data_IF_996503231292
#
_entry.id   IF_996503231292
#
_cell.length_a   1.000
_cell.length_b   1.000
_cell.length_c   1.000
_cell.angle_alpha   90.00
_cell.angle_beta   90.00
_cell.angle_gamma   90.00
#
_symmetry.space_group_name_H-M   'P 1'
#
loop_
_entity.id
_entity.type
_entity.pdbx_description
1 polymer ?
#
# COMPACT_ATOMS: atom_id res chain seq x y z
N UNK A 1 -28.63 -12.58 7.21
CA UNK A 1 -28.44 -11.94 8.04
C UNK A 1 -28.92 -12.65 8.15
N UNK A 2 -28.14 -11.81 7.71
CA UNK A 2 -27.84 -11.88 8.12
C UNK A 2 -27.83 -11.54 7.90
N UNK A 3 -27.59 -11.63 7.84
CA UNK A 3 -27.33 -11.32 8.26
C UNK A 3 -27.28 -11.84 8.77
N UNK A 4 -26.59 -11.60 8.24
CA UNK A 4 -26.70 -11.34 8.51
C UNK A 4 -26.36 -11.65 8.65
N UNK A 5 -26.59 -12.30 8.47
CA UNK A 5 -26.23 -11.77 8.61
C UNK A 5 -26.03 -11.63 8.42
N UNK A 6 -25.51 -11.99 7.93
CA UNK A 6 -25.78 -11.83 8.47
C UNK A 6 -25.25 -11.77 8.31
N UNK A 7 -25.51 -11.85 8.06
CA UNK A 7 -25.03 -11.55 8.60
C UNK A 7 -24.99 -11.18 8.38
N UNK A 8 -24.71 -11.76 7.76
CA UNK A 8 -24.49 -10.98 8.55
C UNK A 8 -24.54 -10.95 7.69
N UNK A 9 -23.88 -10.53 7.37
CA UNK A 9 -24.01 -10.61 7.14
C UNK A 9 -23.69 -9.95 7.20
N UNK A 10 -23.23 -9.52 7.09
CA UNK A 10 -23.44 -9.39 6.92
C UNK A 10 -23.68 -8.28 6.89
N UNK A 11 -22.63 -8.11 6.56
CA UNK A 11 -22.96 -7.52 6.91
C UNK A 11 -23.10 -7.06 6.34
N UNK A 12 -22.54 -7.09 6.20
CA UNK A 12 -22.90 -6.50 6.31
C UNK A 12 -22.86 -6.20 5.70
N UNK A 13 -22.73 -6.01 5.43
CA UNK A 13 -22.37 -5.45 4.63
C UNK A 13 -22.50 -5.17 5.03
N UNK A 14 -22.03 -4.67 4.53
CA UNK A 14 -21.42 -4.38 4.38
C UNK A 14 -20.64 -3.88 4.81
N UNK A 15 -20.85 -3.82 4.92
CA UNK A 15 -20.13 -3.19 5.38
C UNK A 15 -18.27 -3.87 5.15
N UNK A 16 -18.33 -3.58 4.18
CA UNK A 16 -17.40 -4.01 3.27
C UNK A 16 -15.89 -3.54 4.34
N UNK A 17 -15.26 -4.43 4.93
CA UNK A 17 -14.02 -4.73 5.79
C UNK A 17 -12.78 -4.11 5.21
N UNK A 18 -12.60 -2.43 5.24
CA UNK A 18 -11.58 -2.35 4.57
C UNK A 18 -10.59 -1.96 5.47
N UNK A 19 -9.55 -2.74 5.46
CA UNK A 19 -8.79 -2.70 6.95
C UNK A 19 -7.48 -1.95 5.95
N UNK A 20 -6.35 -0.89 6.64
CA UNK A 20 -5.71 -0.04 5.74
C UNK A 20 -4.53 -0.55 7.63
N UNK A 21 -3.23 -1.05 6.78
CA UNK A 21 -1.95 -1.44 7.82
C UNK A 21 -0.63 -0.60 6.82
N UNK A 22 0.13 -0.67 7.94
CA UNK A 22 1.45 0.36 7.46
C UNK A 22 2.86 0.30 8.41
N UNK A 23 3.78 -0.16 7.39
CA UNK A 23 5.13 -0.17 7.49
C UNK A 23 5.60 0.27 8.39
N UNK A 24 7.27 0.30 8.85
CA UNK A 24 7.77 1.05 9.29
C UNK A 24 8.99 1.59 8.15
N UNK A 25 8.72 1.43 6.88
CA UNK A 25 9.17 2.02 5.67
C UNK A 25 8.38 2.75 4.64
N UNK A 26 7.21 2.90 6.09
CA UNK A 26 6.05 4.04 5.60
C UNK A 26 5.81 3.81 4.16
N UNK A 27 5.10 2.23 3.71
CA UNK A 27 4.42 2.08 3.25
C UNK A 27 2.95 1.49 3.61
N UNK A 28 1.67 1.96 2.86
CA UNK A 28 0.51 1.73 3.23
C UNK A 28 0.29 0.55 2.81
N UNK A 29 -0.66 -0.36 3.47
CA UNK A 29 -1.23 -1.45 2.39
C UNK A 29 -2.88 -1.66 3.17
N UNK A 30 -3.67 -1.61 1.79
CA UNK A 30 -5.38 -1.44 1.92
C UNK A 30 -5.71 -2.84 1.46
N UNK A 31 -6.28 -3.16 2.49
CA UNK A 31 -6.98 -4.88 2.15
C UNK A 31 -8.45 -4.56 1.60
N UNK A 32 -9.15 -5.16 0.52
CA UNK A 32 -9.99 -5.03 0.56
C UNK A 32 -10.77 -6.95 0.16
N UNK A 33 -11.47 -7.42 0.77
CA UNK A 33 -11.60 -8.27 0.15
C UNK A 33 -10.12 -9.20 0.07
N UNK A 34 -9.74 -9.70 -0.84
CA UNK A 34 -9.20 -10.72 -1.01
C UNK A 34 -7.59 -10.09 -1.45
N UNK A 35 -8.12 -8.61 -2.18
CA UNK A 35 -7.09 -7.41 -3.08
C UNK A 35 -6.47 -6.37 -1.96
N UNK A 36 -4.98 -6.34 -2.02
CA UNK A 36 -4.35 -5.63 -1.30
C UNK A 36 -3.40 -4.33 -2.11
N UNK A 37 -4.10 -3.33 -2.27
CA UNK A 37 -3.45 -2.03 -2.12
C UNK A 37 -2.09 -1.72 -1.81
N UNK A 38 -1.05 -1.21 -2.34
CA UNK A 38 0.12 -0.77 -1.78
C UNK A 38 0.57 0.78 -2.40
N UNK A 39 0.85 1.77 -1.52
CA UNK A 39 1.35 2.76 -1.54
C UNK A 39 1.72 3.85 -0.60
N UNK A 40 2.86 4.83 -0.73
CA UNK A 40 3.64 4.88 0.55
C UNK A 40 2.72 6.13 1.07
N UNK A 41 2.77 6.24 2.79
CA UNK A 41 2.13 6.82 3.17
C UNK A 41 2.31 8.88 3.29
N UNK A 42 1.31 9.49 3.83
CA UNK A 42 1.58 10.86 3.40
C UNK A 42 2.79 10.92 4.15
N UNK A 43 3.24 10.66 5.23
CA UNK A 43 4.70 11.02 6.10
C UNK A 43 6.01 10.50 4.77
N UNK A 44 6.09 9.34 3.94
CA UNK A 44 7.30 9.15 3.37
C UNK A 44 6.60 10.06 2.08
N UNK A 45 5.30 10.54 1.22
CA UNK A 45 5.34 11.45 0.41
C UNK A 45 6.22 12.65 1.01
N UNK A 46 6.00 13.36 1.77
CA UNK A 46 6.51 14.48 2.32
C UNK A 46 7.97 14.22 2.69
N UNK A 47 8.60 13.14 3.22
CA UNK A 47 10.13 12.69 3.14
C UNK A 47 10.65 12.71 1.56
N UNK A 48 10.30 12.23 0.56
CA UNK A 48 10.75 12.14 -0.39
C UNK A 48 11.39 12.99 -1.21
N UNK A 49 10.14 14.59 -1.39
CA UNK A 49 10.48 15.48 -2.01
C UNK A 49 9.62 15.04 -3.34
N UNK A 50 9.92 16.16 -4.52
CA UNK A 50 9.08 16.16 -5.84
C UNK A 50 9.32 14.81 -6.46
N UNK A 51 8.33 14.00 -7.15
CA UNK A 51 9.08 12.24 -7.29
C UNK A 51 8.46 12.82 -8.84
N UNK A 52 9.83 12.20 -9.21
CA UNK A 52 9.98 12.64 -10.61
C UNK A 52 9.88 10.98 -11.65
N UNK A 53 10.11 10.09 -11.46
CA UNK A 53 9.90 9.20 -11.71
C UNK A 53 9.93 7.69 -10.90
N UNK A 54 9.06 6.38 -11.29
CA UNK A 54 8.43 5.38 -10.50
C UNK A 54 9.28 4.33 -11.39
N UNK A 55 9.83 3.35 -10.94
CA UNK A 55 9.47 2.28 -10.96
C UNK A 55 8.76 1.15 -10.86
N UNK A 56 7.85 0.54 -11.25
CA UNK A 56 6.43 -0.30 -10.96
C UNK A 56 6.78 -1.99 -11.48
N UNK A 57 6.59 -2.51 -10.58
CA UNK A 57 6.58 -4.16 -10.86
C UNK A 57 5.23 -4.87 -12.02
N UNK A 58 5.33 -5.51 -13.03
CA UNK A 58 4.66 -5.42 -13.68
C UNK A 58 3.34 -7.01 -13.55
N UNK A 59 2.11 -6.81 -14.27
CA UNK A 59 0.86 -7.50 -13.69
C UNK A 59 1.67 -9.18 -14.00
N UNK A 60 1.20 -10.07 -13.10
CA UNK A 60 1.19 -11.42 -12.93
C UNK A 60 2.96 -11.98 -12.61
N UNK A 61 3.23 -10.65 -12.20
CA UNK A 61 4.70 -10.83 -11.28
C UNK A 61 4.80 -11.69 -9.78
N UNK A 62 5.16 -12.13 -9.15
CA UNK A 62 5.32 -12.87 -7.90
C UNK A 62 6.42 -12.55 -7.11
N UNK A 63 5.90 -11.76 -5.67
CA UNK A 63 6.54 -11.83 -4.96
C UNK A 63 7.06 -11.84 -3.30
N UNK A 64 7.96 -12.21 -2.64
CA UNK A 64 7.97 -12.50 -1.24
C UNK A 64 7.79 -11.34 -0.17
N UNK A 65 7.99 -11.48 1.10
CA UNK A 65 8.11 -9.93 1.84
C UNK A 65 9.65 -10.08 1.47
N UNK A 66 9.56 -8.38 1.58
CA UNK A 66 11.30 -7.87 1.12
C UNK A 66 11.70 -7.81 -0.32
N UNK A 67 10.54 -8.47 -0.97
CA UNK A 67 11.36 -8.44 -1.96
C UNK A 67 11.41 -7.32 -3.08
N UNK A 68 12.24 -6.96 -3.64
CA UNK A 68 12.15 -5.53 -4.53
C UNK A 68 11.14 -5.45 -5.35
N UNK A 69 10.18 -4.20 -5.11
CA UNK A 69 8.61 -4.32 -6.03
C UNK A 69 9.42 -3.39 -6.77
N UNK A 70 9.85 -2.16 -6.95
CA UNK A 70 10.21 -1.24 -8.35
C UNK A 70 11.22 0.12 -7.33
N UNK A 71 11.67 1.26 -8.45
CA UNK A 71 12.22 2.34 -7.31
C UNK A 71 11.17 3.77 -7.56
N UNK A 72 12.29 4.36 -6.97
CA UNK A 72 11.14 6.03 -6.94
C UNK A 72 12.37 6.60 -7.09
N UNK A 73 12.21 7.37 -7.78
CA UNK A 73 13.35 8.65 -7.98
C UNK A 73 12.70 10.03 -7.62
N UNK A 74 13.32 10.94 -7.28
CA UNK A 74 13.17 12.18 -6.83
C UNK A 74 14.19 13.05 -6.96
N UNK A 75 14.05 14.53 -6.72
CA UNK A 75 14.95 15.74 -6.62
C UNK A 75 15.64 15.69 -5.49
N UNK A 76 15.36 15.05 -4.42
CA UNK A 76 16.32 14.26 -3.23
C UNK A 76 16.96 13.23 -3.18
N UNK A 77 16.34 12.12 -3.39
CA UNK A 77 17.13 10.73 -3.37
C UNK A 77 16.36 9.69 -4.79
N UNK A 78 17.11 8.83 -4.47
CA UNK A 78 16.38 7.32 -5.69
C UNK A 78 16.87 6.27 -4.33
N UNK A 79 15.34 5.53 -4.72
CA UNK A 79 15.22 4.73 -3.37
C UNK A 79 14.22 3.11 -4.05
N UNK A 80 15.10 1.91 -3.52
CA UNK A 80 14.19 1.51 -4.02
C UNK A 80 12.92 0.91 -3.11
N UNK A 81 11.93 0.12 -3.73
CA UNK A 81 10.66 -0.10 -3.19
C UNK A 81 10.79 -1.59 -2.69
N UNK A 82 10.57 -1.97 -1.16
CA UNK A 82 10.24 -3.32 -0.90
C UNK A 82 8.45 -3.70 -0.70
N UNK A 83 8.69 -5.42 -1.09
CA UNK A 83 7.39 -5.87 -0.92
C UNK A 83 6.89 -5.84 0.94
N UNK A 84 5.81 -5.16 1.19
CA UNK A 84 5.47 -5.08 2.51
C UNK A 84 4.77 -6.65 2.53
N UNK A 85 4.27 -6.96 1.97
CA UNK A 85 3.59 -8.45 2.12
C UNK A 85 3.98 -9.17 0.74
N UNK A 86 3.61 -10.73 0.88
CA UNK A 86 3.92 -11.87 -0.74
C UNK A 86 2.72 -11.38 -1.04
N UNK A 87 2.89 -11.81 -2.55
CA UNK A 87 1.55 -12.06 -3.29
C UNK A 87 1.71 -11.78 -4.98
N UNK A 88 0.97 -11.80 -5.17
CA UNK A 88 1.24 -11.69 -7.13
C UNK A 88 0.49 -10.68 -7.45
N UNK A 89 1.42 -9.54 -8.51
CA UNK A 89 0.42 -8.67 -8.93
C UNK A 89 -0.73 -8.71 -9.82
N UNK A 90 -1.55 -7.97 -9.63
CA UNK A 90 -2.83 -8.45 -10.58
C UNK A 90 -3.62 -6.58 -10.84
N UNK A 91 -2.83 -5.59 -10.46
CA UNK A 91 -2.61 -4.21 -11.41
C UNK A 91 -1.16 -3.23 -10.72
N UNK A 92 -1.00 -2.52 -11.32
CA UNK A 92 -0.34 -1.48 -11.26
C UNK A 92 -0.99 0.08 -11.29
N UNK A 93 -0.62 0.81 -10.79
CA UNK A 93 -1.10 2.87 -11.24
C UNK A 93 -0.16 2.93 -12.58
N UNK A 94 -1.30 2.65 -13.79
CA UNK A 94 -0.53 3.20 -14.95
C UNK A 94 0.11 4.49 -15.20
N UNK A 95 -1.44 5.50 -14.28
CA UNK A 95 -1.07 6.88 -14.33
C UNK A 95 0.29 7.72 -13.49
N UNK A 96 1.03 6.73 -12.93
CA UNK A 96 2.25 7.54 -12.45
C UNK A 96 3.12 7.32 -13.43
N UNK A 97 3.17 6.59 -14.31
CA UNK A 97 3.91 6.86 -16.20
C UNK A 97 4.31 8.53 -16.34
N UNK A 98 2.66 9.01 -15.93
CA UNK A 98 2.73 10.07 -16.93
C UNK A 98 3.08 11.05 -15.95
N UNK A 99 2.12 10.95 -14.77
CA UNK A 99 1.91 11.92 -13.32
C UNK A 99 2.72 11.38 -12.04
N UNK A 100 3.57 11.22 -12.26
CA UNK A 100 4.61 10.71 -10.63
C UNK A 100 3.99 11.62 -9.67
N UNK A 101 4.03 12.52 -9.41
CA UNK A 101 3.76 13.59 -8.47
C UNK A 101 2.28 13.08 -8.12
N UNK A 102 1.75 12.40 -8.53
CA UNK A 102 0.37 11.71 -7.75
C UNK A 102 1.02 11.54 -6.64
N UNK A 103 2.64 10.89 -6.30
CA UNK A 103 2.51 10.30 -5.48
C UNK A 103 2.67 11.22 -3.84
N UNK A 104 3.08 12.71 -4.51
CA UNK A 104 3.14 13.62 -3.77
C UNK A 104 1.68 14.66 -3.35
N UNK A 105 0.87 14.69 -4.46
CA UNK A 105 -0.11 15.21 -4.28
C UNK A 105 -1.38 14.25 -3.65
N UNK A 106 -1.39 13.18 -3.39
CA UNK A 106 -2.57 11.90 -3.00
C UNK A 106 -1.85 10.45 -3.14
N UNK A 107 -0.68 10.57 -1.93
CA UNK A 107 0.04 9.51 -1.69
C UNK A 107 -1.03 7.68 -1.45
N UNK A 108 -2.00 8.81 -0.61
CA UNK A 108 -2.53 7.34 0.49
C UNK A 108 -4.43 7.34 -1.14
N UNK A 109 -4.46 8.09 -1.73
CA UNK A 109 -5.74 7.39 -2.64
C UNK A 109 -5.01 7.36 -4.25
N UNK A 110 -4.83 8.48 -4.74
CA UNK A 110 -4.70 8.49 -6.37
C UNK A 110 -3.55 8.35 -6.65
N UNK A 111 -2.34 8.09 -5.59
CA UNK A 111 -0.99 7.96 -6.37
C UNK A 111 -0.59 6.40 -5.44
N UNK A 112 -1.27 5.73 -5.75
CA UNK A 112 -1.25 4.06 -5.09
C UNK A 112 -0.23 3.50 -6.18
N UNK A 113 0.41 2.13 -5.64
CA UNK A 113 1.61 1.99 -6.23
C UNK A 113 0.89 0.89 -7.14
N UNK A 114 0.57 -0.02 -6.56
CA UNK A 114 0.45 -1.63 -7.46
C UNK A 114 -0.49 -2.29 -6.32
N UNK A 115 -1.13 -3.18 -6.83
CA UNK A 115 -2.12 -4.07 -6.24
C UNK A 115 -1.96 -5.77 -6.68
N UNK A 116 -2.32 -6.50 -5.14
CA UNK A 116 -1.83 -7.49 -4.94
C UNK A 116 -2.98 -8.83 -4.28
N UNK A 117 -3.00 -9.67 -5.18
CA UNK A 117 -3.43 -11.22 -4.66
C UNK A 117 -2.94 -12.23 -4.72
N UNK A 118 -3.86 -12.98 -3.96
CA UNK A 118 -2.85 -14.56 -3.30
C UNK A 118 -2.26 -13.95 -2.01
N UNK A 119 -2.21 -12.88 -1.51
CA UNK A 119 -0.83 -12.67 -0.30
C UNK A 119 -1.74 -13.44 0.74
N UNK A 120 -0.50 -13.92 1.42
CA UNK A 120 -0.55 -14.26 3.22
C UNK A 120 -1.42 -13.40 4.15
N UNK A 121 -2.53 -13.98 4.68
CA UNK A 121 -3.13 -12.69 5.70
C UNK A 121 -2.24 -12.58 7.13
N UNK A 122 -1.43 -13.53 7.25
CA UNK A 122 -0.59 -13.97 8.68
C UNK A 122 0.76 -12.70 7.87
N UNK A 123 1.05 -12.45 7.22
CA UNK A 123 1.85 -11.20 6.52
C UNK A 123 1.51 -10.32 7.44
N UNK A 124 0.59 -10.19 7.50
CA UNK A 124 -0.29 -8.39 8.34
C UNK A 124 -0.35 -8.49 9.43
N UNK A 125 0.06 -9.98 10.24
CA UNK A 125 0.18 -9.80 11.63
C UNK A 125 0.99 -8.92 11.83
N UNK A 126 2.69 -8.81 11.34
CA UNK A 126 3.30 -8.09 11.91
C UNK A 126 3.69 -6.59 11.13
N UNK A 127 2.18 -5.89 10.64
CA UNK A 127 2.17 -4.39 10.18
C UNK A 127 1.53 -3.59 11.14
N UNK A 128 1.51 -2.59 11.18
CA UNK A 128 0.69 -1.55 12.18
C UNK A 128 -0.30 -1.15 11.34
N UNK A 129 -1.27 -0.97 12.57
CA UNK A 129 -2.58 -0.17 12.55
C UNK A 129 -2.44 1.25 12.20
N UNK A 130 -3.64 1.91 11.79
CA UNK A 130 -3.23 3.47 11.63
C UNK A 130 -3.02 4.32 12.72
N UNK A 131 -3.33 3.75 14.22
CA UNK A 131 -3.12 4.32 15.30
C UNK A 131 -1.97 4.09 15.66
N UNK A 132 -1.48 2.99 15.88
CA UNK A 132 0.56 2.59 15.61
C UNK A 132 1.21 3.05 14.46
N UNK A 133 0.77 3.30 14.08
CA UNK A 133 1.84 4.06 12.91
C UNK A 133 2.20 5.35 13.13
N UNK A 134 0.63 6.17 14.01
CA UNK A 134 0.70 7.37 14.28
C UNK A 134 1.65 7.46 15.53
N UNK A 135 1.71 6.67 16.00
CA UNK A 135 2.55 6.95 17.56
C UNK A 135 3.84 6.53 17.22
N UNK A 136 4.23 5.62 16.24
CA UNK A 136 5.62 5.15 15.64
C UNK A 136 5.94 6.75 14.82
N UNK A 137 5.40 7.23 13.74
CA UNK A 137 6.17 8.35 13.09
C UNK A 137 6.17 9.69 14.41
N UNK A 138 5.64 10.04 15.29
CA UNK A 138 5.57 10.96 16.93
C UNK A 138 7.23 10.42 17.00
N UNK A 139 7.82 9.63 17.06
CA UNK A 139 9.01 8.84 17.48
C UNK A 139 10.25 9.36 17.00
N UNK A 140 9.98 9.72 15.88
CA UNK A 140 11.28 10.09 14.57
C UNK A 140 11.05 11.59 14.84
N UNK A 141 10.45 12.04 14.68
CA UNK A 141 10.75 13.94 15.16
C UNK A 141 11.23 13.91 16.51
#
# INVERSE_FOLDING_TARGET
MPVTSITGKKRRFFESTIMKYYTEEHEWVEVTDDEATIGFSSYAAEQLGEVSYVELPEDDDCFNIGDRLGSIESDKISADIYSPISGTICAVNEMLADSPDLINESPEDKGWLCKMTDFDPADLDDLMDEDAYMDYIDTLD
#
